data_IF_481034475874
#
_entry.id   IF_481034475874
#
_cell.length_a   1.000
_cell.length_b   1.000
_cell.length_c   1.000
_cell.angle_alpha   90.00
_cell.angle_beta   90.00
_cell.angle_gamma   90.00
#
_symmetry.space_group_name_H-M   'P 1'
#
loop_
_entity.id
_entity.type
_entity.pdbx_description
1 polymer ?
#
# COMPACT_ATOMS: atom_id res chain seq x y z
N UNK A 1 3.63 -4.19 -26.53
CA UNK A 1 3.87 -2.88 -26.14
C UNK A 1 2.74 -2.35 -26.57
N UNK A 2 1.92 -2.93 -27.83
CA UNK A 2 0.60 -2.27 -28.22
C UNK A 2 -0.22 -2.09 -27.00
N UNK A 3 -0.54 -3.28 -25.75
CA UNK A 3 -1.34 -3.41 -25.24
C UNK A 3 -1.11 -1.98 -24.03
N UNK A 4 -0.34 -2.12 -23.47
CA UNK A 4 0.40 -0.81 -23.14
C UNK A 4 0.10 0.42 -23.20
N UNK A 5 0.68 0.70 -24.57
CA UNK A 5 -0.25 1.77 -25.72
C UNK A 5 -1.31 2.19 -25.53
N UNK A 6 -2.09 1.03 -26.11
CA UNK A 6 -4.07 0.99 -26.09
C UNK A 6 -4.51 1.71 -24.58
N UNK A 7 -4.17 0.56 -23.75
CA UNK A 7 -5.25 0.62 -22.36
C UNK A 7 -4.31 1.88 -21.30
N UNK A 8 -3.57 2.18 -21.24
CA UNK A 8 -2.71 2.87 -20.52
C UNK A 8 -2.18 4.50 -21.01
N UNK A 9 -1.39 4.43 -22.61
CA UNK A 9 -0.91 5.95 -22.60
C UNK A 9 -2.11 6.52 -23.29
N UNK A 10 -2.57 5.83 -23.95
CA UNK A 10 -3.88 6.34 -24.95
C UNK A 10 -5.11 7.15 -24.08
N UNK A 11 -5.30 6.79 -23.41
CA UNK A 11 -6.50 7.28 -22.35
C UNK A 11 -5.91 8.55 -21.77
N UNK A 12 -4.47 8.13 -20.91
CA UNK A 12 -3.80 9.39 -20.44
C UNK A 12 -3.84 10.34 -21.10
N UNK A 13 -3.41 10.18 -22.42
CA UNK A 13 -3.07 11.32 -23.17
C UNK A 13 -4.53 12.16 -23.88
N UNK A 14 -5.46 11.12 -24.00
CA UNK A 14 -6.66 12.16 -24.25
C UNK A 14 -7.42 12.82 -23.35
N UNK A 15 -7.10 12.56 -22.12
CA UNK A 15 -7.61 12.89 -21.30
C UNK A 15 -6.94 14.44 -20.76
N UNK A 16 -6.01 14.86 -20.82
CA UNK A 16 -4.71 15.49 -21.36
C UNK A 16 -4.02 16.22 -21.89
N UNK A 17 -5.59 16.29 -23.25
CA UNK A 17 -5.37 16.61 -24.82
C UNK A 17 -5.32 18.34 -24.16
N UNK A 18 -4.08 19.22 -24.90
CA UNK A 18 -3.57 20.19 -24.27
C UNK A 18 -2.45 20.69 -23.56
N UNK A 19 -1.94 19.55 -22.64
CA UNK A 19 -0.65 19.38 -22.32
C UNK A 19 0.28 19.18 -22.88
N UNK A 20 1.34 20.04 -23.44
CA UNK A 20 2.51 20.11 -24.30
C UNK A 20 2.74 18.51 -24.44
N UNK A 21 3.65 18.83 -25.33
CA UNK A 21 4.66 17.38 -25.77
C UNK A 21 5.75 17.17 -24.67
N UNK A 22 5.92 17.67 -23.74
CA UNK A 22 6.36 17.24 -22.41
C UNK A 22 6.18 16.02 -21.98
N UNK A 23 4.55 16.12 -21.25
CA UNK A 23 4.04 15.23 -21.10
C UNK A 23 4.45 13.33 -21.56
N UNK A 24 3.99 13.98 -23.13
CA UNK A 24 4.32 12.86 -23.93
C UNK A 24 5.44 12.52 -23.97
N UNK A 25 6.42 13.19 -24.03
CA UNK A 25 8.17 12.85 -23.95
C UNK A 25 8.68 11.83 -23.05
N UNK A 26 8.18 12.23 -21.74
CA UNK A 26 7.60 11.45 -20.40
C UNK A 26 7.20 10.37 -20.63
N UNK A 27 6.25 10.00 -20.85
CA UNK A 27 5.53 8.70 -21.50
C UNK A 27 6.32 7.73 -21.58
N UNK A 28 6.83 8.39 -23.43
CA UNK A 28 7.30 7.83 -24.14
C UNK A 28 9.09 7.15 -23.20
N UNK A 29 9.44 8.20 -22.69
CA UNK A 29 11.03 7.86 -21.69
C UNK A 29 10.30 6.89 -20.84
N UNK A 30 9.30 6.95 -20.08
CA UNK A 30 9.27 5.94 -18.92
C UNK A 30 8.93 4.13 -19.79
N UNK A 31 8.36 4.01 -21.19
CA UNK A 31 7.77 3.12 -21.51
C UNK A 31 9.34 2.50 -21.98
N UNK A 32 9.91 3.61 -23.05
CA UNK A 32 11.65 3.11 -23.52
C UNK A 32 12.81 3.07 -22.89
N UNK A 33 12.58 3.71 -22.33
CA UNK A 33 14.43 3.05 -20.99
C UNK A 33 14.00 2.57 -19.63
N UNK A 34 13.37 1.43 -19.47
CA UNK A 34 13.19 1.06 -18.42
C UNK A 34 12.66 -0.42 -18.72
N UNK A 35 13.39 -1.22 -17.95
CA UNK A 35 13.19 -2.83 -17.88
C UNK A 35 11.68 -2.85 -17.69
N UNK A 36 11.13 -3.32 -19.22
CA UNK A 36 9.31 -3.99 -19.49
C UNK A 36 8.50 -3.44 -18.43
N UNK A 37 8.40 -2.56 -18.06
CA UNK A 37 7.29 -1.61 -17.67
C UNK A 37 6.25 -2.27 -18.25
N UNK A 38 5.86 -1.50 -19.70
CA UNK A 38 4.94 -2.27 -20.38
C UNK A 38 4.24 -3.75 -20.05
N UNK A 39 5.35 -4.94 -20.22
CA UNK A 39 5.44 -5.95 -20.05
C UNK A 39 4.82 -6.37 -18.67
N UNK A 40 4.92 -5.53 -17.63
CA UNK A 40 4.42 -5.96 -16.05
C UNK A 40 3.17 -5.09 -16.08
N UNK A 41 2.84 -3.98 -16.26
CA UNK A 41 1.53 -2.98 -16.83
C UNK A 41 0.42 -4.27 -17.27
N UNK A 42 1.05 -5.06 -18.32
CA UNK A 42 -0.32 -5.64 -19.17
C UNK A 42 -0.25 -7.25 -18.62
N UNK A 43 0.30 -7.74 -17.72
CA UNK A 43 0.01 -8.86 -16.86
C UNK A 43 -0.20 -8.88 -15.81
N UNK A 44 -0.05 -7.64 -15.08
CA UNK A 44 -0.64 -7.45 -13.74
C UNK A 44 -2.08 -6.53 -13.49
N UNK A 45 -1.73 -5.59 -14.86
CA UNK A 45 -3.12 -4.94 -14.34
C UNK A 45 -4.61 -5.64 -14.47
N UNK A 46 -5.60 -4.99 -13.63
CA UNK A 46 -6.51 -5.67 -13.66
C UNK A 46 -7.80 -4.55 -14.26
N UNK A 47 -8.99 -5.10 -15.05
CA UNK A 47 -10.03 -4.45 -15.68
C UNK A 47 -10.32 -2.98 -15.48
N UNK A 48 -10.83 -3.34 -13.53
CA UNK A 48 -11.23 -2.08 -12.96
C UNK A 48 -9.72 -1.07 -12.37
N UNK A 49 -8.81 -1.23 -12.75
CA UNK A 49 -7.65 -0.10 -12.72
C UNK A 49 -8.18 1.01 -13.93
N UNK A 50 -7.89 2.58 -12.47
CA UNK A 50 -7.81 3.74 -13.05
C UNK A 50 -6.18 4.06 -14.13
N UNK A 51 -6.76 3.58 -15.23
CA UNK A 51 -5.73 3.59 -16.12
C UNK A 51 -4.87 4.67 -16.41
N UNK A 52 -5.37 5.74 -16.03
CA UNK A 52 -5.01 7.01 -15.43
C UNK A 52 -4.00 7.73 -14.60
N UNK A 53 -4.84 7.20 -14.05
CA UNK A 53 -4.24 7.70 -12.27
C UNK A 53 -3.07 6.79 -12.53
N UNK A 54 -3.21 5.10 -12.56
CA UNK A 54 -1.83 4.51 -12.97
C UNK A 54 -0.66 5.19 -13.50
N UNK A 55 -0.85 5.79 -14.85
CA UNK A 55 0.49 6.79 -15.43
C UNK A 55 1.20 7.74 -14.67
N UNK A 56 -0.33 8.43 -14.02
CA UNK A 56 0.07 9.56 -13.14
C UNK A 56 1.11 9.25 -12.10
N UNK A 57 0.21 8.56 -11.26
CA UNK A 57 1.78 7.78 -9.92
C UNK A 57 2.58 7.43 -10.71
N UNK A 58 2.98 6.68 -11.93
CA UNK A 58 4.18 6.11 -12.10
C UNK A 58 5.49 7.14 -12.46
N UNK A 59 4.86 8.36 -12.95
CA UNK A 59 5.23 9.74 -13.24
C UNK A 59 5.93 10.62 -12.17
N UNK A 60 5.21 10.73 -11.66
CA UNK A 60 5.56 11.45 -10.69
C UNK A 60 6.35 10.81 -9.70
N UNK A 61 6.31 9.37 -9.40
CA UNK A 61 7.34 8.79 -8.85
C UNK A 61 8.78 8.86 -9.16
N UNK A 62 8.46 8.59 -10.27
CA UNK A 62 9.73 8.83 -11.56
C UNK A 62 10.26 10.12 -11.74
N UNK A 63 9.50 10.95 -11.58
CA UNK A 63 10.04 12.03 -11.55
C UNK A 63 10.38 12.94 -9.99
N UNK A 64 9.88 12.35 -9.23
CA UNK A 64 10.35 12.51 -7.96
C UNK A 64 11.79 12.02 -7.44
N UNK A 65 12.22 10.99 -7.73
CA UNK A 65 13.70 10.52 -7.87
C UNK A 65 13.85 9.46 -9.04
N UNK A 66 14.44 9.95 -10.41
CA UNK A 66 14.33 8.63 -11.24
C UNK A 66 15.53 7.55 -10.66
N UNK A 67 16.77 7.65 -10.18
CA UNK A 67 17.70 7.16 -9.31
C UNK A 67 17.12 5.96 -8.60
N UNK A 68 15.93 6.15 -7.91
CA UNK A 68 15.60 5.19 -6.90
C UNK A 68 14.15 4.79 -7.48
N UNK A 69 13.15 5.22 -8.22
CA UNK A 69 12.56 4.64 -9.78
C UNK A 69 12.85 3.51 -9.98
N UNK A 70 14.16 3.95 -10.79
CA UNK A 70 14.87 2.77 -11.53
C UNK A 70 15.21 1.35 -10.85
N UNK A 71 15.92 1.60 -9.47
CA UNK A 71 15.93 0.43 -8.72
C UNK A 71 14.67 -0.30 -8.27
N UNK A 72 13.30 0.43 -7.68
CA UNK A 72 12.77 -0.10 -7.47
C UNK A 72 11.63 0.27 -8.15
N UNK A 73 11.24 -0.15 -9.86
CA UNK A 73 10.09 -0.45 -10.47
C UNK A 73 9.31 -1.02 -10.83
N UNK A 74 9.15 -2.30 -10.33
CA UNK A 74 8.70 -3.58 -9.58
C UNK A 74 7.47 -2.58 -8.13
N UNK A 75 8.32 -2.20 -7.61
CA UNK A 75 7.17 -1.15 -5.82
C UNK A 75 6.77 -0.29 -6.36
N UNK A 76 7.12 0.27 -7.64
CA UNK A 76 6.56 2.11 -8.01
C UNK A 76 5.07 1.28 -8.93
N UNK A 77 5.11 0.17 -9.68
CA UNK A 77 4.24 -0.67 -10.34
C UNK A 77 3.10 -0.94 -9.68
N UNK A 78 3.68 -1.83 -8.41
CA UNK A 78 2.69 -1.82 -7.72
C UNK A 78 1.93 -0.92 -6.61
N UNK A 79 2.76 0.04 -6.31
CA UNK A 79 2.05 1.11 -5.81
C UNK A 79 0.76 2.03 -6.78
N UNK A 80 1.33 2.19 -7.78
CA UNK A 80 0.26 2.74 -9.03
C UNK A 80 -0.72 1.79 -9.54
N UNK A 81 -0.93 0.43 -9.11
CA UNK A 81 -2.00 -0.94 -9.47
C UNK A 81 -2.89 -0.56 -7.88
N UNK A 82 -2.20 -0.42 -6.70
CA UNK A 82 -3.07 -0.07 -5.59
C UNK A 82 -4.23 1.15 -5.60
N UNK A 83 -2.91 2.11 -6.26
CA UNK A 83 -3.53 3.44 -4.91
C UNK A 83 -4.41 4.39 -6.44
N UNK A 84 -4.32 3.57 -7.44
CA UNK A 84 -5.19 4.07 -8.67
C UNK A 84 -6.81 4.45 -8.36
N UNK A 85 -6.98 4.27 -7.54
CA UNK A 85 -8.48 4.47 -6.76
C UNK A 85 -8.51 4.54 -5.32
N UNK A 86 -9.49 5.47 -4.77
CA UNK A 86 -9.68 5.62 -3.19
C UNK A 86 -9.83 4.65 -2.73
N UNK A 87 -9.02 4.07 -1.29
CA UNK A 87 -9.78 3.50 -0.47
C UNK A 87 -11.06 3.67 -0.04
N UNK A 88 -11.78 2.02 0.66
CA UNK A 88 -13.15 2.04 0.51
C UNK A 88 -13.70 2.99 2.03
N UNK A 89 -14.81 3.40 2.20
CA UNK A 89 -15.07 4.21 3.16
C UNK A 89 -15.46 3.22 4.23
N UNK A 90 -15.65 2.00 3.98
CA UNK A 90 -15.79 1.39 4.89
C UNK A 90 -14.55 0.53 5.67
N UNK A 91 -13.20 0.95 5.25
CA UNK A 91 -11.74 0.83 5.55
C UNK A 91 -11.49 1.07 7.06
N UNK A 92 -11.37 -0.01 7.83
CA UNK A 92 -10.56 -1.12 7.48
C UNK A 92 -11.51 -2.49 7.67
N UNK A 93 -12.55 -2.08 8.38
CA UNK A 93 -13.83 -2.96 8.44
C UNK A 93 -15.38 -2.22 9.03
N UNK A 94 -16.22 -2.78 8.58
CA UNK A 94 -17.57 -2.10 9.12
C UNK A 94 -17.73 -2.08 10.25
N UNK A 95 -16.95 -2.37 11.27
CA UNK A 95 -17.40 -2.21 12.78
C UNK A 95 -16.11 -1.46 13.34
N UNK A 96 -16.03 -0.19 12.18
CA UNK A 96 -15.24 1.31 12.24
C UNK A 96 -16.10 2.06 12.32
N UNK A 97 -16.50 3.07 13.24
CA UNK A 97 -16.86 4.32 12.83
C UNK A 97 -16.24 5.30 12.11
N UNK A 98 -16.33 5.63 11.14
CA UNK A 98 -15.92 6.90 10.19
C UNK A 98 -15.08 7.99 11.08
N UNK A 99 -15.97 8.59 12.29
CA UNK A 99 -15.22 9.51 13.19
C UNK A 99 -14.07 8.73 14.17
N UNK A 100 -13.75 7.40 13.92
CA UNK A 100 -13.21 6.41 14.79
C UNK A 100 -12.04 6.25 13.94
N UNK A 101 -11.92 6.36 12.50
CA UNK A 101 -10.81 6.59 11.56
C UNK A 101 -9.73 7.51 11.91
N UNK A 102 -8.48 7.33 11.75
CA UNK A 102 -7.73 8.64 11.58
C UNK A 102 -7.88 9.24 10.41
N UNK A 103 -7.49 10.77 10.74
CA UNK A 103 -7.64 11.59 9.62
C UNK A 103 -6.55 11.06 8.53
N UNK A 104 -6.55 10.28 7.68
CA UNK A 104 -5.43 9.86 6.58
C UNK A 104 -5.63 10.99 5.62
N UNK A 105 -4.97 11.09 5.43
CA UNK A 105 -4.26 11.78 4.25
C UNK A 105 -3.46 11.35 3.83
N UNK A 106 -3.95 9.95 2.42
CA UNK A 106 -3.46 8.70 2.27
C UNK A 106 -2.80 9.62 1.26
N UNK A 107 -1.62 9.20 0.70
CA UNK A 107 -0.67 9.43 -0.49
C UNK A 107 -0.07 8.87 -1.13
N UNK A 108 -0.14 8.01 -2.27
CA UNK A 108 0.75 6.98 -2.73
C UNK A 108 2.64 7.02 -2.48
N UNK A 109 2.74 8.05 -2.32
CA UNK A 109 4.25 8.11 -1.66
C UNK A 109 4.72 7.88 -0.34
N UNK A 110 3.64 7.75 0.33
CA UNK A 110 3.77 6.78 1.64
C UNK A 110 4.55 5.77 1.83
N UNK A 111 3.31 4.83 1.02
CA UNK A 111 3.90 3.31 0.93
C UNK A 111 5.15 3.22 0.33
N UNK A 112 5.10 3.87 -1.04
CA UNK A 112 6.45 3.77 -1.55
C UNK A 112 7.86 4.13 -0.64
N UNK A 113 7.81 5.24 -0.31
CA UNK A 113 9.08 5.67 0.51
C UNK A 113 9.21 4.81 1.79
N UNK A 114 8.26 4.05 2.40
CA UNK A 114 8.14 3.72 3.38
C UNK A 114 8.98 2.32 3.41
N UNK A 115 8.49 1.65 2.29
CA UNK A 115 9.40 0.18 1.50
C UNK A 115 10.91 0.43 1.57
N UNK A 116 11.21 1.63 0.81
CA UNK A 116 12.12 1.71 -0.05
C UNK A 116 13.32 2.29 1.39
N UNK A 117 12.92 2.90 2.06
CA UNK A 117 13.65 3.23 3.62
C UNK A 117 13.88 1.84 4.52
N UNK A 118 12.67 1.14 4.67
CA UNK A 118 12.30 0.00 5.34
C UNK A 118 13.72 -1.15 4.80
N UNK A 119 13.58 -1.03 3.56
CA UNK A 119 14.83 -2.27 3.01
C UNK A 119 16.27 -1.71 2.91
N UNK A 120 16.28 -0.49 2.31
CA UNK A 120 17.99 0.38 2.85
C UNK A 120 18.73 0.29 4.17
N UNK A 121 17.18 0.65 5.35
CA UNK A 121 17.55 0.45 6.37
C UNK A 121 18.10 -0.99 6.70
N UNK A 122 17.15 -2.40 6.29
CA UNK A 122 17.48 -3.60 6.30
C UNK A 122 16.14 -3.74 7.60
N UNK A 123 15.79 -3.30 7.67
CA UNK A 123 13.85 -3.11 8.38
C UNK A 123 12.71 -4.44 7.74
N UNK A 124 13.37 -4.93 6.52
CA UNK A 124 11.91 -5.87 6.13
C UNK A 124 12.75 -7.26 5.82
N UNK A 125 11.43 -8.21 6.26
CA UNK A 125 11.73 -9.53 6.19
C UNK A 125 12.42 -10.17 5.00
N UNK A 126 11.37 -9.25 3.96
CA UNK A 126 11.58 -9.53 2.64
C UNK A 126 12.21 -8.72 1.63
N UNK A 127 12.97 -9.30 0.54
CA UNK A 127 13.71 -8.48 -0.37
C UNK A 127 13.23 -7.99 -1.32
N UNK A 128 12.45 -6.37 -1.33
CA UNK A 128 11.67 -5.99 -2.15
C UNK A 128 11.87 -6.39 -3.81
N UNK A 129 13.26 -6.75 -4.17
CA UNK A 129 13.75 -6.74 -5.58
C UNK A 129 13.77 -8.12 -5.39
N UNK A 130 13.61 -9.12 -5.24
CA UNK A 130 13.32 -10.47 -5.32
C UNK A 130 11.67 -10.85 -5.38
N UNK A 131 10.65 -9.96 -4.58
CA UNK A 131 9.31 -9.97 -4.72
C UNK A 131 8.56 -9.65 -6.40
N UNK A 132 7.04 -10.90 -6.24
CA UNK A 132 6.76 -10.22 -7.68
C UNK A 132 6.31 -8.80 -7.43
N UNK A 133 5.22 -8.54 -8.66
CA UNK A 133 4.47 -7.40 -8.73
C UNK A 133 3.33 -7.37 -7.52
N UNK A 134 2.51 -8.74 -7.59
CA UNK A 134 1.07 -8.97 -6.87
C UNK A 134 1.47 -9.12 -5.49
N UNK A 135 2.96 -9.81 -4.79
CA UNK A 135 3.14 -9.62 -3.55
C UNK A 135 3.82 -8.06 -3.19
N UNK A 136 4.27 -7.42 -3.90
CA UNK A 136 4.26 -5.73 -3.65
C UNK A 136 2.73 -5.33 -3.50
N UNK A 137 1.92 -5.78 -4.03
CA UNK A 137 0.57 -4.93 -4.44
C UNK A 137 0.14 -5.40 -2.82
N UNK A 138 0.37 -6.59 -1.91
CA UNK A 138 -0.45 -7.15 -1.22
C UNK A 138 0.15 -6.14 -0.26
N UNK A 139 1.93 -5.63 -0.22
CA UNK A 139 2.13 -5.23 0.89
C UNK A 139 2.02 -3.49 0.55
N UNK A 140 1.71 -3.11 0.09
CA UNK A 140 1.47 -1.64 -0.27
C UNK A 140 -0.24 -1.46 0.16
N UNK A 141 -0.56 -2.37 -0.27
CA UNK A 141 -2.60 -2.13 0.05
C UNK A 141 -2.78 -1.84 1.48
N UNK A 142 -1.58 -0.55 2.06
CA UNK A 142 -2.73 -0.26 3.21
C UNK A 142 -2.57 1.04 3.23
N UNK A 143 -3.74 1.69 4.04
CA UNK A 143 -3.45 3.32 4.18
C UNK A 143 -3.18 3.31 5.51
N UNK A 144 -2.58 2.41 6.54
CA UNK A 144 -1.89 2.48 8.03
C UNK A 144 -0.98 3.82 7.65
N UNK A 145 -0.63 4.89 8.49
CA UNK A 145 0.30 5.56 9.18
C UNK A 145 1.33 5.46 8.93
N UNK A 146 2.16 6.26 8.01
CA UNK A 146 3.82 5.99 8.65
C UNK A 146 4.34 5.30 9.89
N UNK A 147 3.75 6.30 10.85
CA UNK A 147 4.09 6.23 12.89
C UNK A 147 3.13 4.85 12.72
N UNK A 148 2.18 4.48 11.96
CA UNK A 148 1.95 2.93 12.69
C UNK A 148 2.66 1.76 11.81
N UNK A 149 2.84 2.15 10.61
CA UNK A 149 4.04 1.07 10.39
C UNK A 149 5.39 0.88 10.97
N UNK A 150 6.08 2.20 11.57
CA UNK A 150 7.45 2.09 12.19
C UNK A 150 7.00 1.59 13.67
N UNK A 151 5.56 1.97 14.57
CA UNK A 151 5.78 1.14 15.38
C UNK A 151 5.84 -0.54 15.04
N UNK A 152 4.96 -0.75 14.26
CA UNK A 152 4.72 -2.45 13.95
C UNK A 152 5.94 -2.90 13.49
N UNK A 153 6.77 -2.01 12.96
CA UNK A 153 8.41 -2.66 12.95
C UNK A 153 9.21 -2.77 14.12
N UNK A 154 8.62 -2.27 15.03
CA UNK A 154 9.33 -2.38 16.48
C UNK A 154 9.06 -3.47 17.31
N UNK A 155 7.83 -3.97 16.68
CA UNK A 155 6.99 -5.65 17.09
C UNK A 155 8.35 -6.34 17.17
N UNK A 156 8.52 -6.96 18.26
CA UNK A 156 9.70 -7.95 18.26
C UNK A 156 9.02 -9.77 17.24
N UNK A 157 9.34 -9.52 16.65
CA UNK A 157 8.89 -10.94 16.06
C UNK A 157 10.73 -11.46 14.66
N UNK A 158 10.64 -12.42 15.11
CA UNK A 158 11.94 -13.28 14.51
C UNK A 158 12.16 -13.47 13.10
N UNK A 159 10.74 -13.78 12.70
CA UNK A 159 10.35 -14.95 11.61
C UNK A 159 9.13 -14.84 11.22
N UNK A 160 8.78 -14.83 9.81
CA UNK A 160 6.86 -14.82 9.20
C UNK A 160 6.38 -15.57 10.06
N UNK A 161 6.60 -16.96 10.85
CA UNK A 161 6.19 -17.87 11.13
C UNK A 161 5.62 -17.66 12.56
N UNK A 162 6.11 -16.19 13.27
CA UNK A 162 5.79 -15.74 14.49
C UNK A 162 4.94 -14.52 14.61
N UNK A 163 4.04 -14.71 13.37
CA UNK A 163 3.05 -13.83 13.02
C UNK A 163 1.82 -14.45 13.90
N UNK A 164 1.75 -15.61 13.95
CA UNK A 164 0.68 -16.21 14.28
C UNK A 164 0.67 -16.23 15.72
N UNK A 165 1.77 -15.94 16.67
CA UNK A 165 2.31 -15.08 17.90
C UNK A 165 1.52 -13.50 17.94
N UNK A 166 1.39 -13.00 17.08
CA UNK A 166 1.00 -11.81 16.95
C UNK A 166 -0.69 -11.32 17.81
N UNK A 167 -1.20 -12.74 16.62
CA UNK A 167 -2.65 -12.73 16.66
C UNK A 167 -3.35 -13.25 18.17
N UNK A 168 -2.02 -13.49 18.97
CA UNK A 168 -2.57 -14.54 21.06
C UNK A 168 -1.73 -13.22 21.24
N UNK A 169 -0.97 -11.96 21.37
CA UNK A 169 -0.34 -10.90 21.74
C UNK A 169 -1.29 -10.05 22.22
N UNK A 170 -2.62 -10.08 21.19
CA UNK A 170 -3.32 -8.96 21.67
C UNK A 170 -4.41 -9.37 22.55
N UNK A 171 -4.90 -8.78 23.32
CA UNK A 171 -6.14 -9.19 24.68
C UNK A 171 -7.77 -9.30 23.56
N UNK A 172 -8.33 -10.52 23.99
CA UNK A 172 -9.30 -10.60 23.00
C UNK A 172 -10.39 -9.88 23.98
N UNK A 173 -11.23 -8.96 23.93
CA UNK A 173 -12.22 -8.27 24.05
C UNK A 173 -13.85 -8.62 24.51
N UNK A 174 -13.26 -9.80 25.59
CA UNK A 174 -14.44 -10.89 25.81
C UNK A 174 -15.79 -9.69 26.10
N UNK A 175 -15.82 -8.68 26.19
CA UNK A 175 -16.81 -7.06 27.36
C UNK A 175 -17.73 -7.25 26.12
N UNK A 176 -16.58 -6.88 25.17
CA UNK A 176 -17.41 -6.48 23.57
C UNK A 176 -18.44 -7.43 23.10
N UNK A 177 -17.80 -8.73 22.68
CA UNK A 177 -18.74 -9.74 22.38
C UNK A 177 -19.93 -10.30 23.34
N UNK A 178 -19.74 -10.04 24.49
CA UNK A 178 -20.87 -10.29 25.72
C UNK A 178 -21.58 -9.37 25.98
N UNK A 179 -21.11 -8.13 25.02
CA UNK A 179 -22.85 -7.19 25.48
C UNK A 179 -22.97 -6.94 24.17
N UNK A 180 -23.00 -7.54 23.12
CA UNK A 180 -22.78 -7.22 21.66
C UNK A 180 -22.67 -5.72 20.91
N UNK A 181 -21.27 -5.39 21.25
CA UNK A 181 -20.63 -4.06 21.35
C UNK A 181 -19.72 -4.90 20.06
N UNK A 182 -19.86 -4.47 18.61
CA UNK A 182 -18.97 -4.89 17.88
C UNK A 182 -17.97 -3.49 17.32
N UNK A 183 -19.04 -2.49 17.78
CA UNK A 183 -18.05 -1.39 17.30
C UNK A 183 -16.96 -1.11 17.97
N UNK A 184 -15.85 -0.61 17.69
CA UNK A 184 -14.41 -0.14 17.94
C UNK A 184 -14.48 1.38 18.84
N UNK A 185 -14.72 1.09 20.47
CA UNK A 185 -15.14 2.06 21.79
C UNK A 185 -13.79 2.49 22.32
N UNK A 186 -12.85 3.12 21.43
CA UNK A 186 -11.26 3.08 22.30
C UNK A 186 -10.82 4.51 21.05
N UNK A 187 -11.87 5.15 20.51
CA UNK A 187 -11.84 6.51 19.71
C UNK A 187 -10.75 6.01 18.36
N UNK A 188 -9.84 7.53 18.43
CA UNK A 188 -8.88 6.30 16.92
C UNK A 188 -8.43 4.85 16.76
N UNK A 189 -9.03 4.16 15.50
CA UNK A 189 -8.46 3.05 15.45
C UNK A 189 -7.07 3.25 14.81
N UNK A 190 -6.25 2.65 15.31
CA UNK A 190 -4.62 2.29 15.14
C UNK A 190 -4.26 1.32 15.80
N UNK A 191 -3.02 0.53 15.24
CA UNK A 191 -2.65 -0.18 15.74
C UNK A 191 -1.63 -0.03 16.67
N UNK A 192 -1.01 1.25 17.14
CA UNK A 192 -0.82 1.52 18.34
C UNK A 192 -2.01 1.19 19.14
N UNK A 193 -3.12 1.50 18.92
CA UNK A 193 -4.41 1.40 20.06
C UNK A 193 -4.79 -0.01 20.75
N UNK A 194 -4.58 -0.62 19.30
CA UNK A 194 -4.98 -2.14 19.20
C UNK A 194 -4.06 -2.74 19.71
N UNK A 195 -2.73 -2.49 19.85
CA UNK A 195 -1.46 -3.29 20.28
C UNK A 195 -0.77 -2.47 21.36
N UNK A 196 -2.09 -1.76 22.14
CA UNK A 196 -2.13 -1.59 23.63
C UNK A 196 -2.77 -2.19 24.37
N UNK A 197 -3.02 -2.22 25.71
CA UNK A 197 -3.93 -2.93 26.30
C UNK A 197 -5.18 -3.21 26.22
N UNK A 198 -5.91 -2.10 25.44
CA UNK A 198 -7.37 -2.28 25.03
C UNK A 198 -7.44 -3.63 24.77
N UNK A 199 -6.72 -4.54 23.61
CA UNK A 199 -7.26 -5.62 22.88
C UNK A 199 -7.96 -4.92 21.66
N UNK A 200 -8.71 -6.47 21.30
CA UNK A 200 -9.50 -6.07 19.80
C UNK A 200 -10.04 -7.58 20.36
N UNK A 201 -11.72 -7.32 19.29
CA UNK A 201 -11.99 -8.72 18.83
C UNK A 201 -11.13 -9.20 17.62
N UNK A 202 -11.84 -10.57 17.15
CA UNK A 202 -10.78 -11.22 15.65
C UNK A 202 -10.78 -10.17 14.89
N UNK A 203 -11.75 -9.07 14.66
CA UNK A 203 -11.51 -8.96 13.52
C UNK A 203 -10.22 -7.52 13.64
N UNK A 204 -10.42 -7.08 14.73
CA UNK A 204 -9.20 -6.12 15.24
C UNK A 204 -7.60 -6.59 15.41
N UNK A 205 -7.71 -8.01 15.76
CA UNK A 205 -6.69 -9.08 16.16
C UNK A 205 -5.85 -9.12 14.71
N UNK A 206 -7.09 -9.30 13.97
CA UNK A 206 -6.44 -10.22 12.30
C UNK A 206 -5.87 -8.84 11.45
N UNK A 207 -6.53 -7.26 11.41
CA UNK A 207 -6.23 -6.47 11.29
C UNK A 207 -4.87 -5.91 11.41
N UNK A 208 -4.61 -6.17 12.84
CA UNK A 208 -3.08 -5.95 13.72
C UNK A 208 -2.13 -6.76 13.01
N UNK A 209 -2.19 -8.09 13.19
CA UNK A 209 -1.44 -8.60 12.18
C UNK A 209 -0.79 -8.45 10.80
N UNK A 210 -2.22 -8.43 10.02
CA UNK A 210 -1.96 -8.56 8.54
C UNK A 210 -1.28 -7.08 8.30
N UNK A 211 -1.59 -6.19 8.88
CA UNK A 211 -0.76 -4.75 8.71
C UNK A 211 0.48 -4.68 9.51
N UNK A 212 0.57 -5.54 10.54
CA UNK A 212 2.34 -5.88 11.19
C UNK A 212 2.93 -6.72 9.70
N UNK A 213 2.56 -7.20 9.32
CA UNK A 213 3.45 -8.09 8.50
C UNK A 213 3.53 -7.05 6.77
N UNK A 214 2.52 -6.16 6.60
CA UNK A 214 2.73 -5.56 5.88
C UNK A 214 3.64 -4.39 5.60
N UNK A 215 4.09 -3.79 7.30
CA UNK A 215 4.99 -3.35 7.82
C UNK A 215 6.34 -4.06 7.48
N UNK A 216 6.22 -4.87 7.70
CA UNK A 216 7.84 -5.69 7.62
C UNK A 216 8.08 -6.40 6.46
N UNK A 217 7.25 -6.27 5.23
CA UNK A 217 7.30 -6.49 4.26
C UNK A 217 7.49 -8.08 3.53
#
# INVERSE_FOLDING_TARGET
NTFCAKYFVVPYLNKHQGSDDASFKQIQKLISNNVDVPGYLTRCSHYKDNKIEVIKILLDLKNKDPKIFADYVKLAIAVSLVWDVEFPDSWPHQNVSNADLPVLNPHFSQPYDFIVQSHLNENLFYDPWRMTIRELCFVVDTPVSTKEKLYAQQIKIKRVNDLEGLYKMIPYDQNRINSNLYTWPYGEYSLIKIGAKNGGICMDQSYFVCQTAKAKG
#
